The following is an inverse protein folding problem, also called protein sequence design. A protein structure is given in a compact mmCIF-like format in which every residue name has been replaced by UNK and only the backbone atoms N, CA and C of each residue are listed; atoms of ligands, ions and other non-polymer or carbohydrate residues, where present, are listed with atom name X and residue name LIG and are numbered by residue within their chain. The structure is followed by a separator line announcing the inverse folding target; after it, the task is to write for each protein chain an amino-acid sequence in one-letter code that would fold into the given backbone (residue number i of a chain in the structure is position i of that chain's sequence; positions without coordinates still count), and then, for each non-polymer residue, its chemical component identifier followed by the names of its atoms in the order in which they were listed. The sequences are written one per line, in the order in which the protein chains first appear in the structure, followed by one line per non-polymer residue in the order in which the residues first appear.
data_IF_011608578538
#
_entry.id   IF_011608578538
#
_cell.length_a   1.000
_cell.length_b   1.000
_cell.length_c   1.000
_cell.angle_alpha   90.00
_cell.angle_beta   90.00
_cell.angle_gamma   90.00
#
_symmetry.space_group_name_H-M   'P 1'
#
loop_
_entity.id
_entity.type
_entity.pdbx_description
1 polymer ?
#
# COMPACT_ATOMS: atom_id res chain seq x y z
N UNK A 1 -8.66 16.61 30.02
CA UNK A 1 -9.17 17.54 28.81
C UNK A 1 -8.31 17.05 27.46
N UNK A 2 -9.54 15.96 26.90
CA UNK A 2 -9.51 15.76 25.37
C UNK A 2 -8.43 16.70 24.46
N UNK A 3 -7.85 16.35 23.74
CA UNK A 3 -6.90 16.94 22.96
C UNK A 3 -7.81 16.54 21.75
N UNK A 4 -8.63 17.60 20.96
CA UNK A 4 -9.49 17.74 19.79
C UNK A 4 -7.97 17.80 18.87
N UNK A 5 -7.43 16.58 18.78
CA UNK A 5 -6.34 16.71 16.88
C UNK A 5 -7.62 17.15 16.00
N UNK A 6 -6.96 17.80 15.31
CA UNK A 6 -7.53 17.97 13.98
C UNK A 6 -6.92 16.56 13.18
N UNK A 7 -7.92 15.92 12.99
CA UNK A 7 -7.76 14.76 12.02
C UNK A 7 -7.82 14.76 10.38
N UNK A 8 -6.84 14.60 9.72
CA UNK A 8 -7.41 14.22 8.39
C UNK A 8 -8.56 14.02 7.57
N UNK A 9 -9.14 14.16 6.26
CA UNK A 9 -10.31 14.46 6.51
C UNK A 9 -9.91 12.30 6.15
N UNK A 10 -11.54 12.43 6.70
CA UNK A 10 -12.14 10.19 7.04
C UNK A 10 -11.22 9.71 8.15
N UNK A 11 -10.54 10.56 9.02
CA UNK A 11 -10.08 10.07 10.19
C UNK A 11 -10.63 10.58 11.36
N UNK A 12 -11.35 9.55 12.48
CA UNK A 12 -12.08 10.30 13.36
C UNK A 12 -11.20 9.26 14.71
N UNK A 13 -11.64 9.68 15.95
CA UNK A 13 -10.93 9.57 17.28
C UNK A 13 -10.78 7.90 17.39
N UNK A 14 -11.79 7.38 16.50
CA UNK A 14 -11.94 5.76 16.73
C UNK A 14 -10.41 4.93 15.75
N UNK A 15 -10.76 5.32 14.59
CA UNK A 15 -10.25 4.75 13.69
C UNK A 15 -8.54 5.66 14.24
N UNK A 16 -8.00 6.41 14.79
CA UNK A 16 -6.97 6.85 15.37
C UNK A 16 -6.54 5.47 16.69
N UNK A 17 -7.59 5.11 17.65
CA UNK A 17 -6.88 4.42 18.82
C UNK A 17 -7.07 3.40 17.97
N UNK A 18 -8.06 2.70 17.05
CA UNK A 18 -7.59 1.35 16.83
C UNK A 18 -6.28 1.24 15.61
N UNK A 19 -5.87 2.45 15.30
CA UNK A 19 -4.54 2.22 14.30
C UNK A 19 -3.40 1.93 15.79
N UNK A 20 -3.27 3.41 16.99
CA UNK A 20 -2.57 3.19 17.75
C UNK A 20 -2.43 1.90 18.35
N UNK A 21 -3.51 1.10 19.16
CA UNK A 21 -3.41 0.07 19.55
C UNK A 21 -3.08 -1.33 18.57
N UNK A 22 -3.13 -0.94 17.42
CA UNK A 22 -2.57 -2.43 16.66
C UNK A 22 -1.05 -2.27 16.08
N UNK A 23 -0.32 -1.04 16.13
CA UNK A 23 1.36 -0.61 16.51
C UNK A 23 1.45 -0.85 18.04
N UNK A 24 0.79 -0.49 19.00
CA UNK A 24 1.62 -0.74 20.49
C UNK A 24 1.63 -2.05 20.97
N UNK A 25 0.59 -2.96 19.77
CA UNK A 25 0.54 -4.56 20.13
C UNK A 25 0.98 -5.52 19.44
N UNK A 26 1.56 -4.61 18.27
CA UNK A 26 2.19 -5.74 17.51
C UNK A 26 3.64 -6.07 17.57
N UNK A 27 3.85 -7.47 17.58
CA UNK A 27 5.03 -8.02 17.47
C UNK A 27 6.10 -7.60 16.52
N UNK A 28 7.25 -7.46 16.89
CA UNK A 28 8.41 -7.45 16.15
C UNK A 28 8.64 -8.04 14.81
N UNK A 29 8.42 -9.12 14.70
CA UNK A 29 7.75 -10.54 13.77
C UNK A 29 6.94 -9.93 12.86
N UNK A 30 5.70 -9.35 13.55
CA UNK A 30 4.82 -9.15 12.51
C UNK A 30 4.79 -7.59 11.78
N UNK A 31 5.56 -6.58 12.25
CA UNK A 31 6.04 -5.50 11.79
C UNK A 31 7.33 -5.98 10.58
N UNK A 32 7.91 -7.10 10.63
CA UNK A 32 8.80 -7.67 9.93
C UNK A 32 7.85 -7.60 8.75
N UNK A 33 6.98 -9.16 8.93
CA UNK A 33 6.08 -9.48 7.97
C UNK A 33 5.45 -8.66 7.16
N UNK A 34 5.03 -7.47 7.82
CA UNK A 34 4.18 -6.81 6.94
C UNK A 34 4.89 -5.99 5.54
N UNK A 35 6.45 -5.48 6.23
CA UNK A 35 7.33 -4.80 5.41
C UNK A 35 8.09 -6.16 4.50
N UNK A 36 7.81 -7.17 4.74
CA UNK A 36 8.44 -8.28 3.76
C UNK A 36 6.70 -8.74 2.59
N UNK A 37 5.60 -9.01 3.25
CA UNK A 37 4.99 -9.33 2.62
C UNK A 37 4.63 -8.03 0.81
N UNK A 38 5.27 -7.47 0.75
CA UNK A 38 4.90 -6.30 -0.35
C UNK A 38 6.09 -7.12 -1.68
N UNK A 39 7.07 -7.67 -0.96
CA UNK A 39 7.76 -8.58 -1.41
C UNK A 39 7.68 -9.99 -2.25
N UNK A 40 6.25 -10.63 -1.77
CA UNK A 40 5.94 -12.10 -1.56
C UNK A 40 4.54 -11.90 -2.65
N UNK A 41 4.86 -10.70 -3.36
CA UNK A 41 3.58 -10.58 -3.96
C UNK A 41 3.93 -10.74 -5.74
N UNK A 42 3.83 -12.43 -5.82
CA UNK A 42 4.34 -12.67 -7.38
C UNK A 42 3.63 -12.08 -8.60
N UNK A 43 2.39 -11.13 -8.50
CA UNK A 43 2.43 -10.72 -9.04
C UNK A 43 3.17 -9.32 -9.47
N UNK A 44 4.08 -8.95 -8.87
CA UNK A 44 5.31 -7.56 -9.06
C UNK A 44 6.37 -7.92 -9.32
N UNK A 45 7.26 -7.13 -9.54
CA UNK A 45 8.69 -7.50 -9.55
C UNK A 45 9.44 -6.08 -9.40
N UNK A 46 10.43 -6.54 -8.35
CA UNK A 46 11.37 -4.77 -8.48
C UNK A 46 12.52 -5.13 -9.75
N UNK A 47 12.84 -3.81 -10.14
CA UNK A 47 13.58 -3.69 -11.40
C UNK A 47 14.30 -2.05 -10.82
N UNK A 48 15.64 -2.14 -11.60
CA UNK A 48 16.06 -0.92 -11.51
C UNK A 48 15.61 -0.10 -13.08
N UNK A 49 15.56 1.07 -12.90
CA UNK A 49 14.62 2.64 -13.99
C UNK A 49 15.50 3.70 -13.91
N UNK A 50 15.96 4.09 -15.14
CA UNK A 50 16.97 5.34 -15.17
C UNK A 50 15.82 6.15 -14.99
N UNK A 51 16.06 7.66 -13.94
CA UNK A 51 14.93 8.21 -13.48
C UNK A 51 14.42 8.97 -14.62
N UNK A 52 14.96 9.54 -15.84
CA UNK A 52 14.17 9.83 -16.93
C UNK A 52 13.15 9.09 -17.47
N UNK A 53 13.09 7.55 -17.20
CA UNK A 53 12.35 6.39 -17.97
C UNK A 53 10.99 6.33 -16.98
N UNK A 54 10.91 6.79 -15.64
CA UNK A 54 9.84 6.51 -14.75
C UNK A 54 8.55 7.51 -14.82
N UNK A 55 8.19 8.72 -16.00
CA UNK A 55 7.06 8.84 -16.02
C UNK A 55 6.81 7.91 -16.91
N UNK A 56 7.52 7.31 -17.85
CA UNK A 56 6.87 6.47 -18.89
C UNK A 56 6.22 5.17 -18.36
N UNK A 57 7.09 4.55 -17.73
CA UNK A 57 6.47 2.97 -17.11
C UNK A 57 5.77 3.26 -16.15
N UNK A 58 5.53 4.48 -15.60
CA UNK A 58 4.18 4.67 -14.69
C UNK A 58 3.19 5.10 -15.52
N UNK A 59 2.98 5.67 -16.94
CA UNK A 59 1.86 5.47 -17.99
C UNK A 59 1.71 4.27 -18.13
N UNK A 60 2.39 3.20 -18.54
CA UNK A 60 2.54 2.24 -19.03
C UNK A 60 2.07 1.26 -18.05
N UNK A 61 2.37 1.42 -16.86
CA UNK A 61 1.42 0.41 -15.96
C UNK A 61 -0.30 0.97 -15.51
N UNK A 62 -0.13 2.09 -15.59
CA UNK A 62 -1.77 2.78 -15.40
C UNK A 62 -2.70 2.07 -16.53
N UNK A 63 -2.00 2.42 -17.60
CA UNK A 63 -2.67 1.55 -19.19
C UNK A 63 -2.88 0.32 -18.82
N UNK A 64 -2.34 -0.76 -18.44
CA UNK A 64 -2.47 -1.98 -18.00
C UNK A 64 -3.32 -2.19 -17.04
N UNK A 65 -3.30 -1.50 -16.08
CA UNK A 65 -4.46 -1.61 -15.30
C UNK A 65 -5.89 -1.38 -15.39
N UNK A 66 -6.21 -1.04 -17.20
CA UNK A 66 -7.30 0.04 -17.37
C UNK A 66 -7.53 -0.95 -18.31
N UNK A 67 -7.19 -2.13 -18.62
CA UNK A 67 -7.48 -3.17 -19.85
C UNK A 67 -7.79 -4.31 -18.68
N UNK A 68 -9.38 -4.35 -18.90
CA UNK A 68 -10.09 -5.71 -18.41
C UNK A 68 -9.30 -6.75 -18.93
N UNK A 69 -9.13 -7.54 -17.73
CA UNK A 69 -8.66 -8.84 -18.21
C UNK A 69 -9.50 -9.99 -19.09
N UNK A 70 -8.80 -10.00 -20.03
CA UNK A 70 -9.13 -10.67 -21.21
C UNK A 70 -9.69 -12.02 -20.56
N UNK A 71 -10.93 -12.65 -20.14
CA UNK A 71 -11.34 -14.12 -19.53
C UNK A 71 -11.03 -15.24 -20.84
N UNK A 72 -9.88 -15.55 -19.79
CA UNK A 72 -9.55 -16.55 -21.18
C UNK A 72 -10.98 -18.31 -21.27
N UNK A 73 -10.90 -18.39 -22.33
CA UNK A 73 -12.13 -19.12 -22.46
C UNK A 73 -11.61 -20.57 -22.09
N UNK A 74 -12.48 -21.29 -21.73
CA UNK A 74 -12.33 -22.31 -20.59
C UNK A 74 -11.98 -23.72 -21.55
#
# INVERSE_FOLDING_TARGET
MKKSGNFPPGWDEARVRRVLAHYEEQTEEEAVAEDEAAFENLNQTAMEIPIELVPTVRELIAKHRVKPKRQSPR
#
